data_IF_782812354567
#
_entry.id   IF_782812354567
#
_cell.length_a   1.000
_cell.length_b   1.000
_cell.length_c   1.000
_cell.angle_alpha   90.00
_cell.angle_beta   90.00
_cell.angle_gamma   90.00
#
_symmetry.space_group_name_H-M   'P 1'
#
loop_
_entity.id
_entity.type
_entity.pdbx_description
1 polymer ?
#
# COMPACT_ATOMS: atom_id res chain seq x y z
N UNK A 1 11.17 2.54 -12.07
CA UNK A 1 10.15 2.47 -11.23
C UNK A 1 10.88 1.39 -10.49
N UNK A 2 10.39 1.14 -8.73
CA UNK A 2 10.88 -0.36 -8.11
C UNK A 2 9.62 -0.82 -7.25
N UNK A 3 9.54 -1.92 -7.19
CA UNK A 3 8.59 -2.95 -6.57
C UNK A 3 9.30 -3.22 -5.20
N UNK A 4 8.06 -3.15 -4.19
CA UNK A 4 8.42 -2.91 -2.90
C UNK A 4 7.30 -3.54 -1.89
N UNK A 5 7.73 -4.86 -1.15
CA UNK A 5 6.50 -5.69 -0.45
C UNK A 5 6.94 -4.82 0.90
N UNK A 6 5.52 -4.28 1.23
CA UNK A 6 5.24 -4.27 2.82
C UNK A 6 3.67 -5.05 3.72
N UNK A 7 4.11 -5.45 4.52
CA UNK A 7 2.80 -5.78 5.59
C UNK A 7 2.33 -5.27 5.89
N UNK A 8 1.02 -5.59 5.63
CA UNK A 8 -0.20 -4.35 6.48
C UNK A 8 -0.83 -4.91 8.01
N UNK A 9 -1.08 -4.25 8.64
CA UNK A 9 -0.97 -4.03 9.71
C UNK A 9 -3.28 -3.87 9.70
N UNK A 10 -4.04 -4.26 10.95
CA UNK A 10 -5.25 -3.22 10.39
C UNK A 10 -6.54 -4.04 9.30
N UNK A 11 -5.86 -4.52 8.59
CA UNK A 11 -6.87 -5.58 7.56
C UNK A 11 -7.96 -6.56 8.71
N UNK A 12 -8.90 -6.36 7.98
CA UNK A 12 -10.09 -7.14 8.90
C UNK A 12 -11.06 -7.88 7.96
N UNK A 13 -11.18 -7.61 6.75
CA UNK A 13 -11.85 -8.33 5.59
C UNK A 13 -10.95 -7.88 4.19
N UNK A 14 -11.59 -8.25 3.46
CA UNK A 14 -11.49 -8.24 2.03
C UNK A 14 -12.13 -6.88 1.40
N UNK A 15 -13.15 -5.99 2.27
CA UNK A 15 -13.48 -4.36 1.41
C UNK A 15 -11.97 -3.98 1.70
N UNK A 16 -11.74 -4.04 3.20
CA UNK A 16 -10.87 -3.71 3.39
C UNK A 16 -9.23 -3.05 2.49
N UNK A 17 -8.79 -4.75 2.01
CA UNK A 17 -7.97 -4.72 1.27
C UNK A 17 -8.62 -4.23 -0.43
N UNK A 18 -9.63 -4.14 -0.69
CA UNK A 18 -10.29 -3.49 -2.16
C UNK A 18 -10.25 -1.78 -1.97
N UNK A 19 -10.27 -1.66 -0.71
CA UNK A 19 -10.08 0.13 -0.19
C UNK A 19 -8.84 0.61 -0.44
N UNK A 20 -7.49 -0.23 0.14
CA UNK A 20 -6.59 0.02 0.04
C UNK A 20 -6.13 0.28 -1.00
N UNK A 21 -6.39 -0.86 -2.18
CA UNK A 21 -5.98 -1.00 -3.72
C UNK A 21 -6.54 -0.08 -4.48
N UNK A 22 -7.84 0.28 -4.18
CA UNK A 22 -8.12 1.59 -4.55
C UNK A 22 -7.91 2.72 -4.65
N UNK A 23 -7.36 3.01 -3.25
CA UNK A 23 -6.45 4.10 -2.79
C UNK A 23 -5.28 4.43 -3.59
N UNK A 24 -4.34 3.20 -3.82
CA UNK A 24 -3.21 3.68 -4.08
C UNK A 24 -3.33 3.55 -5.46
N UNK A 25 -4.36 3.19 -6.49
CA UNK A 25 -4.57 3.80 -7.14
C UNK A 25 -4.43 4.97 -8.01
N UNK A 26 -5.10 5.74 -6.89
CA UNK A 26 -5.37 7.48 -7.50
C UNK A 26 -4.30 8.20 -7.05
N UNK A 27 -3.16 7.64 -6.47
CA UNK A 27 -2.00 7.92 -6.04
C UNK A 27 -1.00 8.31 -7.31
N UNK A 28 -0.43 9.22 -6.99
CA UNK A 28 0.59 9.62 -7.69
C UNK A 28 1.68 9.30 -7.91
N UNK A 29 2.27 8.56 -8.58
CA UNK A 29 3.63 8.13 -8.75
C UNK A 29 3.68 6.76 -8.55
N UNK A 30 2.24 6.15 -7.97
CA UNK A 30 2.04 4.53 -7.79
C UNK A 30 1.56 3.80 -9.34
N UNK A 31 2.50 2.96 -9.73
CA UNK A 31 2.02 2.40 -11.38
C UNK A 31 1.19 0.98 -11.16
N UNK A 32 1.35 0.08 -9.93
CA UNK A 32 0.70 -1.33 -9.58
C UNK A 32 0.63 -1.25 -8.11
N UNK A 33 -0.57 -1.81 -7.79
CA UNK A 33 -0.68 -2.19 -6.53
C UNK A 33 -1.42 -3.38 -6.32
N UNK A 34 -0.88 -4.13 -5.64
CA UNK A 34 -1.52 -5.60 -5.08
C UNK A 34 -1.04 -5.95 -3.63
N UNK A 35 -2.69 -6.46 -3.07
CA UNK A 35 -3.36 -6.84 -1.44
C UNK A 35 -3.02 -7.58 -1.58
N UNK A 36 -2.55 -8.71 -0.93
CA UNK A 36 -2.72 -10.19 -0.30
C UNK A 36 -3.34 -10.43 0.63
N UNK A 37 -4.74 -10.30 0.95
CA UNK A 37 -5.64 -10.17 2.17
C UNK A 37 -5.11 -11.88 3.19
N UNK A 38 -4.81 -12.43 2.55
CA UNK A 38 -4.03 -14.20 3.33
C UNK A 38 -3.10 -13.72 4.03
N UNK A 39 -2.29 -13.17 3.23
CA UNK A 39 -0.92 -13.27 3.94
C UNK A 39 -0.74 -11.41 4.63
N UNK A 40 -1.30 -10.47 4.17
CA UNK A 40 -1.48 -9.19 5.11
C UNK A 40 -0.16 -8.40 4.23
N UNK A 41 -0.27 -8.83 3.32
CA UNK A 41 0.67 -7.80 2.46
C UNK A 41 0.25 -7.40 1.33
N UNK A 42 1.51 -6.20 0.96
CA UNK A 42 1.11 -5.42 -0.14
C UNK A 42 2.22 -4.89 -0.84
N UNK A 43 2.02 -5.34 -1.98
CA UNK A 43 2.93 -5.19 -3.20
C UNK A 43 2.75 -4.23 -3.90
N UNK A 44 3.71 -2.76 -4.03
CA UNK A 44 3.82 -1.42 -4.85
C UNK A 44 4.84 -1.57 -6.04
N UNK A 45 4.33 -1.42 -6.58
CA UNK A 45 5.28 -0.59 -7.96
C UNK A 45 4.96 0.74 -8.22
N UNK A 46 6.29 1.74 -8.00
CA UNK A 46 5.92 3.07 -8.10
C UNK A 46 7.12 3.66 -8.16
N UNK A 47 7.10 4.87 -8.88
CA UNK A 47 8.07 5.83 -9.33
C UNK A 47 8.97 6.14 -8.29
N UNK A 48 10.00 5.78 -7.56
CA UNK A 48 10.43 6.40 -6.38
C UNK A 48 10.99 7.72 -6.66
N UNK A 49 10.99 8.16 -7.58
CA UNK A 49 11.50 9.90 -7.92
C UNK A 49 10.04 10.63 -7.86
N UNK A 50 9.04 9.61 -7.20
CA UNK A 50 7.61 10.58 -6.90
C UNK A 50 7.08 10.28 -5.78
N UNK A 51 7.62 9.49 -5.38
CA UNK A 51 7.35 8.60 -4.30
C UNK A 51 8.20 8.03 -3.31
N UNK A 52 7.76 8.21 -2.10
CA UNK A 52 9.35 6.86 -1.40
C UNK A 52 8.24 6.68 0.01
N UNK A 53 8.80 5.55 0.46
CA UNK A 53 8.32 4.73 1.69
C UNK A 53 7.79 5.39 2.31
N UNK A 54 7.99 6.96 2.83
CA UNK A 54 7.67 7.30 4.51
C UNK A 54 6.21 7.94 3.68
N UNK A 55 6.24 8.42 2.64
CA UNK A 55 4.86 8.94 2.05
C UNK A 55 4.02 7.89 1.80
N UNK A 56 4.29 6.42 1.22
CA UNK A 56 3.49 5.54 1.02
C UNK A 56 2.90 5.19 2.18
N UNK A 57 3.43 5.21 3.53
CA UNK A 57 2.98 4.94 5.02
C UNK A 57 2.01 5.56 5.29
N UNK A 58 2.61 7.13 5.26
CA UNK A 58 1.65 8.15 5.76
C UNK A 58 0.75 7.91 5.42
N UNK A 59 0.46 7.63 3.49
CA UNK A 59 -1.17 7.93 3.17
C UNK A 59 -2.13 6.77 3.61
N UNK A 60 -1.53 5.73 4.17
CA UNK A 60 -2.73 5.22 5.19
C UNK A 60 -2.90 5.22 6.25
N UNK A 61 -1.72 5.95 6.94
CA UNK A 61 -2.26 6.32 8.28
C UNK A 61 -3.63 7.13 8.52
N UNK A 62 -4.10 7.95 8.18
CA UNK A 62 -5.50 8.01 8.23
C UNK A 62 -6.50 7.30 8.58
N UNK A 63 -6.61 6.26 7.28
CA UNK A 63 -7.50 4.95 7.39
C UNK A 63 -7.09 4.07 8.57
N UNK A 64 -6.30 4.28 9.27
CA UNK A 64 -6.08 3.35 10.35
C UNK A 64 -4.69 1.86 10.02
N UNK A 65 -5.00 2.10 8.58
CA UNK A 65 -3.70 0.97 8.58
C UNK A 65 -2.70 1.24 8.91
N UNK A 66 -1.38 0.16 9.50
CA UNK A 66 -0.09 0.35 9.68
C UNK A 66 0.71 -0.40 8.44
N UNK A 67 1.58 0.17 7.45
CA UNK A 67 2.60 -0.44 6.68
C UNK A 67 3.96 -0.66 7.12
N UNK A 68 4.12 -1.46 7.28
CA UNK A 68 5.71 -1.85 7.62
C UNK A 68 6.20 -2.37 6.67
N UNK A 69 7.42 -1.78 6.13
CA UNK A 69 8.89 -2.28 4.76
C UNK A 69 8.82 -4.16 5.67
N UNK A 70 8.64 -4.89 4.57
CA UNK A 70 9.10 -6.65 4.76
C UNK A 70 10.94 -6.23 4.27
#
# INVERSE_FOLDING_TARGET
MIKQLFHISGIMCGACAYSIQKHFKHVKGVRRVSVDFNKKEVVLEYDERKLNQAKIIQSLTPFGYTLQKS
#
